data_IF_317311094181
#
_entry.id   IF_317311094181
#
_cell.length_a   1.000
_cell.length_b   1.000
_cell.length_c   1.000
_cell.angle_alpha   90.00
_cell.angle_beta   90.00
_cell.angle_gamma   90.00
#
_symmetry.space_group_name_H-M   'P 1'
#
loop_
_entity.id
_entity.type
_entity.pdbx_description
1 polymer ?
#
# COMPACT_ATOMS: atom_id res chain seq x y z
N UNK A 1 -11.42 -3.13 -24.14
CA UNK A 1 -10.76 -2.46 -22.86
C UNK A 1 -11.48 -1.20 -22.93
N UNK A 2 -12.09 -0.43 -23.90
CA UNK A 2 -12.98 0.39 -23.64
C UNK A 2 -14.48 0.34 -23.05
N UNK A 3 -15.16 -0.77 -23.79
CA UNK A 3 -15.93 -0.76 -23.12
C UNK A 3 -16.53 -1.12 -21.88
N UNK A 4 -15.20 -1.69 -20.85
CA UNK A 4 -15.61 -1.91 -19.63
C UNK A 4 -15.35 -0.54 -19.20
N UNK A 5 -14.48 0.31 -19.34
CA UNK A 5 -14.04 1.49 -18.79
C UNK A 5 -15.08 2.23 -18.98
N UNK A 6 -15.88 2.38 -20.30
CA UNK A 6 -17.34 3.00 -20.44
C UNK A 6 -18.40 2.50 -19.30
N UNK A 7 -18.77 1.59 -19.26
CA UNK A 7 -19.45 0.88 -18.45
C UNK A 7 -19.33 1.22 -17.05
N UNK A 8 -18.51 1.46 -16.29
CA UNK A 8 -17.73 1.84 -15.33
C UNK A 8 -17.45 0.38 -14.72
N UNK A 9 -16.98 -0.56 -15.03
CA UNK A 9 -16.96 -1.90 -14.72
C UNK A 9 -15.37 -1.86 -14.31
N UNK A 10 -14.34 -1.43 -15.25
CA UNK A 10 -13.32 -1.26 -15.25
C UNK A 10 -12.36 -0.81 -14.36
N UNK A 11 -11.73 -1.15 -12.76
CA UNK A 11 -11.49 -0.49 -11.67
C UNK A 11 -12.00 0.80 -11.34
N UNK A 12 -13.30 0.40 -10.82
CA UNK A 12 -14.16 1.50 -10.52
C UNK A 12 -14.23 1.79 -9.11
N UNK A 13 -13.82 1.04 -8.46
CA UNK A 13 -13.44 1.31 -7.37
C UNK A 13 -12.34 1.74 -6.58
N UNK A 14 -11.54 2.17 -7.59
CA UNK A 14 -10.38 2.90 -7.19
C UNK A 14 -10.34 4.39 -6.33
N UNK A 15 -9.79 4.52 -5.24
CA UNK A 15 -9.45 6.16 -4.40
C UNK A 15 -8.77 7.11 -5.43
N UNK A 16 -9.01 8.24 -5.85
CA UNK A 16 -8.78 9.37 -6.30
C UNK A 16 -8.15 9.77 -5.20
N UNK A 17 -6.81 9.93 -5.85
CA UNK A 17 -5.35 10.83 -4.24
C UNK A 17 -5.06 11.74 -5.23
N UNK A 18 -5.00 13.07 -4.59
CA UNK A 18 -4.71 14.46 -5.36
C UNK A 18 -4.40 15.44 -3.86
N UNK A 19 -3.86 16.46 -5.04
CA UNK A 19 -3.12 17.61 -3.48
C UNK A 19 -1.95 17.25 -2.74
N UNK A 20 -2.63 17.20 -0.83
CA UNK A 20 -1.57 16.79 -0.01
C UNK A 20 -1.52 15.27 0.17
N UNK A 21 -2.49 14.34 -0.51
CA UNK A 21 -2.34 13.00 -0.66
C UNK A 21 -1.60 12.10 -1.26
N UNK A 22 -1.01 12.80 -2.72
CA UNK A 22 -0.11 12.97 -3.28
C UNK A 22 1.68 12.79 -2.27
N UNK A 23 1.58 14.30 -1.78
CA UNK A 23 2.55 14.13 -1.08
C UNK A 23 2.85 13.09 -0.07
N UNK A 24 1.87 12.93 0.65
CA UNK A 24 2.14 11.68 1.55
C UNK A 24 2.79 10.15 1.06
N UNK A 25 1.72 9.77 0.10
CA UNK A 25 2.00 8.80 -0.79
C UNK A 25 3.72 8.64 -1.53
N UNK A 26 3.75 9.67 -2.54
CA UNK A 26 5.33 10.31 -2.44
C UNK A 26 6.24 9.94 -1.02
N UNK A 27 6.00 10.29 0.44
CA UNK A 27 6.86 9.72 1.80
C UNK A 27 6.68 8.45 1.62
N UNK A 28 5.33 7.79 1.01
CA UNK A 28 5.23 6.25 1.62
C UNK A 28 6.58 5.79 0.69
N UNK A 29 6.10 6.11 -0.54
CA UNK A 29 6.98 5.47 -2.13
C UNK A 29 8.69 5.64 -1.08
N UNK A 30 9.36 6.78 -1.06
CA UNK A 30 10.66 6.86 -0.37
C UNK A 30 10.64 5.95 0.66
N UNK A 31 10.09 5.63 1.94
CA UNK A 31 10.42 5.82 2.73
C UNK A 31 10.14 3.53 2.72
N UNK A 32 10.02 2.90 1.37
CA UNK A 32 9.97 2.21 1.06
C UNK A 32 10.94 1.50 0.29
N UNK A 33 11.64 2.88 -0.02
CA UNK A 33 12.75 2.72 -1.05
C UNK A 33 12.50 2.88 -2.60
N UNK A 34 11.59 3.02 -2.88
CA UNK A 34 10.79 3.16 -4.37
C UNK A 34 11.32 4.94 -4.66
N UNK A 35 11.19 5.07 -6.16
CA UNK A 35 11.30 6.25 -6.49
C UNK A 35 9.92 6.90 -6.87
N UNK A 36 10.04 8.52 -6.24
CA UNK A 36 8.37 9.57 -6.23
C UNK A 36 8.24 8.91 -7.69
N UNK A 37 6.41 9.38 -7.26
CA UNK A 37 5.67 9.91 -8.85
C UNK A 37 5.46 11.33 -8.90
N UNK A 38 5.86 11.44 -10.26
CA UNK A 38 5.52 12.97 -10.66
C UNK A 38 4.26 12.90 -10.99
N UNK A 39 3.18 12.40 -11.00
CA UNK A 39 1.95 12.47 -10.88
C UNK A 39 1.43 13.49 -10.23
N UNK A 40 0.20 14.33 -10.99
CA UNK A 40 -0.14 15.25 -9.74
C UNK A 40 -1.50 14.81 -8.99
N UNK A 41 -2.08 13.70 -10.01
CA UNK A 41 -3.83 12.90 -9.65
C UNK A 41 -3.14 11.64 -9.99
N UNK A 42 -3.53 10.64 -9.63
CA UNK A 42 -3.62 9.32 -10.04
C UNK A 42 -5.08 8.47 -9.17
N UNK A 43 -5.05 7.26 -9.09
CA UNK A 43 -6.17 6.74 -8.50
C UNK A 43 -5.57 5.40 -7.92
N UNK A 44 -5.95 4.81 -6.27
CA UNK A 44 -5.14 3.80 -5.82
C UNK A 44 -6.14 2.85 -5.37
N UNK A 45 -5.85 1.87 -5.43
CA UNK A 45 -6.86 0.32 -4.85
C UNK A 45 -6.84 0.43 -3.22
N UNK A 46 -7.34 -1.25 -2.80
CA UNK A 46 -7.48 -1.16 -1.26
C UNK A 46 -6.19 -1.49 -0.39
N UNK A 47 -4.74 -1.94 -1.23
CA UNK A 47 -3.40 -1.71 -0.72
C UNK A 47 -2.60 -0.78 -1.06
N UNK A 48 -3.16 0.39 -2.13
CA UNK A 48 -2.34 1.20 -2.39
C UNK A 48 -1.17 1.39 -3.76
N UNK A 49 -1.82 0.24 -4.49
CA UNK A 49 -1.15 0.20 -6.08
C UNK A 49 -2.60 1.31 -7.02
N UNK A 50 -1.43 1.75 -8.06
CA UNK A 50 -1.81 2.79 -8.31
C UNK A 50 -1.71 2.44 -10.51
N UNK A 51 -2.63 1.78 -11.07
CA UNK A 51 -2.20 1.90 -11.96
C UNK A 51 -1.43 2.59 -13.44
N UNK A 52 -2.16 4.14 -12.77
CA UNK A 52 -1.20 5.26 -13.53
C UNK A 52 0.48 5.54 -13.19
N UNK A 53 0.51 4.91 -11.90
CA UNK A 53 2.01 5.28 -11.53
C UNK A 53 2.61 3.96 -11.74
N UNK A 54 2.14 2.46 -12.08
CA UNK A 54 2.45 1.62 -12.91
C UNK A 54 3.10 2.02 -14.07
N UNK A 55 2.04 2.48 -15.02
CA UNK A 55 2.35 2.94 -16.38
C UNK A 55 3.34 3.90 -15.88
N UNK A 56 3.24 4.74 -15.70
CA UNK A 56 4.57 6.08 -14.88
C UNK A 56 5.93 5.41 -15.19
N UNK A 57 5.97 4.33 -14.46
CA UNK A 57 7.28 3.45 -14.08
C UNK A 57 7.75 2.40 -14.88
N UNK A 58 6.89 2.25 -16.16
CA UNK A 58 6.62 0.96 -16.73
C UNK A 58 7.07 -0.09 -15.68
N UNK A 59 6.69 -0.11 -14.88
CA UNK A 59 6.79 -1.95 -13.99
C UNK A 59 5.09 -1.64 -13.38
N UNK A 60 4.83 -2.61 -13.59
CA UNK A 60 3.43 -2.96 -12.93
C UNK A 60 2.94 -3.84 -11.87
N UNK A 61 4.61 -4.20 -10.98
CA UNK A 61 4.87 -4.67 -10.03
C UNK A 61 5.47 -3.25 -8.78
N UNK A 62 5.48 -2.07 -8.85
CA UNK A 62 6.22 -0.99 -8.34
C UNK A 62 6.31 -0.89 -6.98
N UNK A 63 4.86 -1.60 -6.24
CA UNK A 63 5.11 -1.52 -4.86
C UNK A 63 5.71 -2.54 -4.29
N UNK A 64 6.69 -3.76 -4.99
CA UNK A 64 6.74 -5.18 -4.84
C UNK A 64 8.54 -4.89 -4.58
N UNK A 65 9.63 -5.03 -3.63
CA UNK A 65 10.97 -5.37 -3.69
C UNK A 65 10.55 -6.48 -3.85
N UNK A 66 11.51 -6.42 -5.81
CA UNK A 66 11.54 -7.73 -6.32
C UNK A 66 10.12 -8.89 -6.65
N UNK A 67 10.74 -10.17 -6.10
CA UNK A 67 9.28 -11.25 -6.49
C UNK A 67 8.90 -11.89 -5.10
N UNK A 68 9.20 -11.13 -4.21
CA UNK A 68 9.23 -11.61 -2.65
C UNK A 68 8.47 -10.76 -1.69
N UNK A 69 8.61 -9.56 -1.28
CA UNK A 69 7.97 -8.58 -0.40
C UNK A 69 7.34 -7.87 -1.05
N UNK A 70 5.89 -7.51 -1.07
CA UNK A 70 5.10 -7.12 -1.64
C UNK A 70 4.48 -6.35 -0.23
N UNK A 71 4.68 -4.85 -0.77
CA UNK A 71 4.38 -3.52 0.44
C UNK A 71 3.08 -2.83 -0.37
N UNK A 72 2.32 -2.42 1.52
CA UNK A 72 0.95 -1.79 0.93
C UNK A 72 1.57 0.05 0.65
N UNK A 73 0.87 0.52 0.96
CA UNK A 73 0.18 1.88 1.04
C UNK A 73 -0.69 2.30 1.59
N UNK A 74 -1.05 2.65 3.15
CA UNK A 74 -2.60 3.39 3.37
C UNK A 74 -2.23 4.73 3.92
N UNK A 75 -3.04 5.58 3.04
CA UNK A 75 -3.36 6.95 2.96
C UNK A 75 -5.04 7.42 3.63
N UNK A 76 -6.03 6.53 3.40
CA UNK A 76 -7.42 7.07 3.43
C UNK A 76 -7.93 5.39 4.17
N UNK A 77 -8.98 5.77 5.37
CA UNK A 77 -9.76 4.80 5.50
C UNK A 77 -10.81 4.53 4.63
N UNK A 78 -10.73 5.15 3.25
CA UNK A 78 -12.14 4.91 2.23
C UNK A 78 -11.58 3.41 1.56
N UNK A 79 -10.11 3.09 1.59
CA UNK A 79 -9.47 1.68 1.78
C UNK A 79 -10.01 0.81 1.90
N UNK A 80 -10.32 0.89 3.49
CA UNK A 80 -11.35 -0.17 3.85
C UNK A 80 -12.46 -1.23 2.88
N UNK A 81 -12.33 -2.80 2.44
CA UNK A 81 -13.34 -2.66 1.64
C UNK A 81 -13.11 -2.55 0.24
N UNK A 82 -12.21 -2.09 -0.22
CA UNK A 82 -11.83 -2.14 -1.69
C UNK A 82 -11.25 -2.96 -2.24
N UNK A 83 -11.32 -3.47 -3.56
CA UNK A 83 -10.35 -4.38 -4.21
C UNK A 83 -8.82 -4.36 -4.30
N UNK A 84 -8.54 -5.04 -4.09
CA UNK A 84 -7.04 -4.97 -4.19
C UNK A 84 -6.76 -5.64 -5.79
N UNK A 85 -6.26 -5.04 -7.06
CA UNK A 85 -6.75 -5.31 -8.07
C UNK A 85 -5.15 -6.45 -8.68
N UNK A 86 -4.24 -6.09 -8.05
CA UNK A 86 -2.83 -6.29 -8.63
C UNK A 86 -2.22 -7.07 -7.15
N UNK A 87 -2.83 -8.55 -6.55
CA UNK A 87 -2.21 -8.96 -5.31
C UNK A 87 -1.49 -9.70 -5.66
N UNK A 88 -0.22 -9.77 -5.27
CA UNK A 88 1.24 -10.28 -5.73
C UNK A 88 0.52 -11.89 -5.08
N UNK A 89 0.33 -12.11 -4.36
CA UNK A 89 -0.14 -13.25 -3.42
C UNK A 89 -1.61 -13.37 -3.36
N UNK A 90 -2.01 -14.89 -3.48
CA UNK A 90 -3.73 -14.94 -2.95
C UNK A 90 -4.00 -14.59 -1.55
N UNK A 91 -3.49 -14.20 -0.52
CA UNK A 91 -3.55 -14.24 0.91
C UNK A 91 -3.22 -12.38 0.81
N UNK A 92 -3.05 -11.90 -0.09
CA UNK A 92 -2.93 -10.97 0.07
C UNK A 92 -4.20 -9.56 0.38
N UNK A 93 -5.33 -10.20 -0.29
CA UNK A 93 -6.72 -10.00 -0.33
C UNK A 93 -7.45 -9.40 0.84
N UNK A 94 -7.02 -11.14 1.67
CA UNK A 94 -7.62 -11.51 2.92
C UNK A 94 -6.78 -10.53 3.72
N UNK A 95 -5.83 -10.49 3.38
CA UNK A 95 -4.78 -10.04 4.87
C UNK A 95 -5.10 -8.10 4.69
N UNK A 96 -5.42 -7.42 3.75
CA UNK A 96 -5.98 -6.12 3.97
C UNK A 96 -7.39 -6.02 4.41
N UNK A 97 -8.29 -7.08 4.11
CA UNK A 97 -9.65 -7.11 4.96
C UNK A 97 -9.01 -7.21 6.69
N UNK A 98 -7.82 -8.15 6.59
CA UNK A 98 -7.85 -8.02 8.55
C UNK A 98 -7.10 -7.16 9.10
N UNK A 99 -5.80 -6.46 8.76
CA UNK A 99 -5.65 -5.34 8.62
C UNK A 99 -6.86 -3.98 9.25
N UNK A 100 -7.93 -3.95 7.98
CA UNK A 100 -8.91 -2.92 8.35
C UNK A 100 -9.99 -2.99 9.22
N UNK A 101 -9.99 -4.85 9.53
CA UNK A 101 -10.68 -5.31 10.77
C UNK A 101 -10.36 -5.21 11.70
N UNK A 102 -9.29 -5.27 11.86
CA UNK A 102 -8.36 -5.56 13.57
C UNK A 102 -7.65 -3.74 13.88
N UNK A 103 -7.53 -3.20 12.91
CA UNK A 103 -6.80 -1.57 12.72
C UNK A 103 -7.89 -0.37 12.54
N UNK A 104 -8.93 -0.26 12.09
CA UNK A 104 -9.81 0.32 11.18
C UNK A 104 -9.93 1.98 11.87
N UNK A 105 -9.73 1.74 13.30
CA UNK A 105 -9.99 2.65 14.47
C UNK A 105 -8.83 3.54 14.34
N UNK A 106 -7.31 3.08 14.33
CA UNK A 106 -6.09 3.10 14.45
C UNK A 106 -5.90 3.73 12.51
N UNK A 107 -6.25 3.60 12.01
CA UNK A 107 -6.05 3.74 10.39
C UNK A 107 -6.71 4.75 10.26
N UNK A 108 -7.86 4.82 10.33
CA UNK A 108 -8.65 6.26 10.34
C UNK A 108 -7.93 7.25 10.79
N UNK A 109 -8.05 7.16 12.28
CA UNK A 109 -6.87 8.39 12.80
C UNK A 109 -5.67 8.96 12.68
N UNK A 110 -5.41 8.15 12.18
CA UNK A 110 -3.58 8.12 11.79
C UNK A 110 -3.55 8.96 10.20
N UNK A 111 -4.46 8.47 9.67
CA UNK A 111 -4.70 8.85 8.02
C UNK A 111 -5.36 10.02 7.75
N UNK A 112 -6.09 10.93 8.99
CA UNK A 112 -6.27 12.34 8.94
C UNK A 112 -5.21 12.78 8.97
N UNK A 113 -3.71 12.84 9.65
CA UNK A 113 -2.96 13.70 9.17
C UNK A 113 -1.35 12.96 8.63
N UNK A 114 -1.57 12.08 8.41
CA UNK A 114 -0.74 11.13 8.04
C UNK A 114 -0.56 9.72 7.20
N UNK A 115 0.38 8.82 6.72
CA UNK A 115 -0.36 7.54 6.20
C UNK A 115 0.92 6.53 6.45
N UNK A 116 0.51 5.00 6.29
CA UNK A 116 1.23 4.44 6.66
C UNK A 116 1.45 3.43 5.62
N UNK A 117 2.71 2.83 5.95
CA UNK A 117 3.79 1.59 5.02
C UNK A 117 3.51 0.97 5.46
N UNK A 118 3.07 -0.57 5.04
CA UNK A 118 2.92 -1.83 4.91
C UNK A 118 4.10 -2.62 4.17
N UNK A 119 4.72 -2.56 5.09
CA UNK A 119 5.79 -4.55 4.76
C UNK A 119 5.25 -5.56 4.96
N UNK A 120 5.11 -6.43 4.35
CA UNK A 120 4.98 -8.07 4.36
C UNK A 120 6.02 -8.50 4.27
N UNK A 121 6.26 -9.24 5.71
CA UNK A 121 8.03 -10.32 5.78
C UNK A 121 6.99 -11.88 5.97
N UNK A 122 7.83 -12.45 5.05
CA UNK A 122 7.36 -13.98 5.05
C UNK A 122 8.43 -14.61 5.52
N UNK A 123 10.01 -13.86 5.77
CA UNK A 123 10.94 -14.61 5.87
C UNK A 123 11.49 -15.33 5.13
N UNK A 124 11.30 -15.22 3.61
CA UNK A 124 12.19 -16.14 2.46
C UNK A 124 12.47 -14.84 2.14
N UNK A 125 14.06 -14.99 1.75
CA UNK A 125 14.68 -14.25 0.67
C UNK A 125 14.28 -14.03 -0.64
N UNK A 126 14.62 -15.42 -0.70
CA UNK A 126 14.03 -15.90 -2.04
C UNK A 126 13.73 -17.23 -2.55
N UNK A 127 13.06 -17.53 -3.35
CA UNK A 127 12.49 -18.52 -4.17
C UNK A 127 13.68 -19.64 -5.07
N UNK A 128 13.71 -20.57 -4.50
CA UNK A 128 14.92 -22.01 -5.29
C UNK A 128 13.99 -22.50 -5.85
N UNK A 129 13.30 -23.29 -5.15
CA UNK A 129 12.83 -24.51 -5.55
C UNK A 129 11.02 -23.78 -5.19
N UNK A 130 10.34 -24.73 -5.92
CA UNK A 130 8.44 -24.55 -6.15
C UNK A 130 8.01 -25.02 -4.57
N UNK A 131 8.97 -25.70 -3.81
CA UNK A 131 8.71 -26.88 -2.49
C UNK A 131 8.78 -25.35 -1.61
N UNK A 132 9.42 -24.32 -1.81
CA UNK A 132 10.20 -23.09 -0.82
C UNK A 132 8.64 -22.72 -0.49
N UNK A 133 7.83 -22.51 -1.37
CA UNK A 133 6.33 -21.93 -0.98
C UNK A 133 5.34 -22.66 0.20
N UNK A 134 5.97 -24.13 0.67
CA UNK A 134 5.54 -24.95 1.56
C UNK A 134 6.16 -24.37 3.25
N UNK A 135 7.42 -23.09 3.13
CA UNK A 135 8.10 -22.83 4.03
C UNK A 135 7.16 -21.54 4.90
N UNK A 136 6.06 -21.01 3.71
CA UNK A 136 5.11 -20.29 4.46
C UNK A 136 4.14 -20.98 5.65
N UNK A 137 4.67 -20.37 7.05
CA UNK A 137 4.04 -20.62 8.26
C UNK A 137 3.55 -19.55 8.82
N UNK A 138 3.97 -18.53 9.02
CA UNK A 138 3.69 -16.97 9.46
C UNK A 138 3.91 -15.91 8.70
N UNK A 139 3.23 -14.84 8.45
CA UNK A 139 3.05 -13.84 7.42
C UNK A 139 3.39 -12.83 8.87
N UNK A 140 4.38 -11.57 8.30
CA UNK A 140 4.52 -10.60 9.52
C UNK A 140 4.21 -9.61 9.13
N UNK A 141 2.67 -8.28 9.81
CA UNK A 141 3.06 -7.06 8.72
C UNK A 141 3.40 -6.08 9.71
N UNK A 142 4.49 -5.53 9.21
CA UNK A 142 5.46 -4.17 9.96
C UNK A 142 4.57 -3.22 9.16
N UNK A 143 3.88 -2.05 9.94
CA UNK A 143 3.69 -0.71 10.24
C UNK A 143 4.27 0.39 10.27
N UNK A 144 4.98 0.97 8.95
CA UNK A 144 5.75 2.48 9.27
C UNK A 144 4.68 3.49 9.15
N UNK A 145 5.38 4.73 10.13
CA UNK A 145 4.60 5.63 9.89
C UNK A 145 5.39 6.69 9.07
N UNK A 146 4.87 7.42 7.78
CA UNK A 146 5.81 8.28 7.11
C UNK A 146 6.58 9.48 7.68
N UNK A 147 5.93 9.84 9.08
CA UNK A 147 6.57 11.00 10.05
C UNK A 147 7.00 10.28 11.33
N UNK A 148 8.25 10.70 11.54
CA UNK A 148 8.41 10.32 12.86
C UNK A 148 7.62 10.45 13.98
N UNK A 149 6.34 10.00 14.25
CA UNK A 149 5.47 11.06 15.15
C UNK A 149 6.22 10.92 16.81
N UNK A 150 7.16 9.58 16.94
CA UNK A 150 7.63 9.57 18.18
C UNK A 150 8.24 11.07 18.40
N UNK A 151 9.62 11.59 17.48
CA UNK A 151 10.16 12.83 17.48
C UNK A 151 9.10 13.27 17.70
N UNK A 152 8.00 13.98 16.95
CA UNK A 152 7.11 14.63 17.29
C UNK A 152 6.42 15.25 18.65
N UNK A 153 6.24 13.73 19.24
CA UNK A 153 5.58 13.71 20.37
C UNK A 153 6.40 13.91 21.51
N UNK A 154 7.80 13.75 21.57
CA UNK A 154 9.23 14.33 22.25
C UNK A 154 8.85 15.47 22.08
N UNK A 155 9.26 15.63 21.16
CA UNK A 155 9.24 17.46 20.77
C UNK A 155 7.98 18.64 21.35
N UNK A 156 6.64 17.89 21.56
CA UNK A 156 5.09 18.69 22.35
C UNK A 156 5.69 18.15 23.82
N UNK A 157 5.87 17.13 24.40
CA UNK A 157 5.99 16.93 25.47
C UNK A 157 7.27 17.88 26.28
N UNK A 158 8.40 18.23 25.31
CA UNK A 158 9.58 19.71 25.78
C UNK A 158 9.04 20.66 26.14
N UNK A 159 7.52 20.90 26.08
CA UNK A 159 6.97 22.09 26.15
C UNK A 159 5.68 22.07 27.25
#
# INVERSE_FOLDING_TARGET
MNKLKQANLYRSELIPVSGKLVERYNKCLVKLGFTKTKLKTFHIDGIGWSPEIAEEKEETNYLNNGEANPHGIIISPLQKGKPVYLPFHTFDRDMMKYVFKIHGVKIKDITRDSAICLDFDQKIDAFYEPLDVLKYNKITIHFHLIDNLDRVKEEQLDW
#
